data_IF_219750326237
#
_entry.id   IF_219750326237
#
_cell.length_a   1.000
_cell.length_b   1.000
_cell.length_c   1.000
_cell.angle_alpha   90.00
_cell.angle_beta   90.00
_cell.angle_gamma   90.00
#
_symmetry.space_group_name_H-M   'P 1'
#
loop_
_entity.id
_entity.type
_entity.pdbx_description
1 polymer ?
#
# COMPACT_ATOMS: atom_id res chain seq x y z
N UNK A 1 33.79 32.60 -35.04
CA UNK A 1 32.97 34.15 -34.35
C UNK A 1 31.33 33.32 -33.64
N UNK A 2 31.60 33.32 -33.04
CA UNK A 2 31.24 34.36 -31.53
C UNK A 2 29.84 34.80 -31.41
N UNK A 3 28.99 34.07 -30.24
CA UNK A 3 28.54 34.93 -29.48
C UNK A 3 27.12 35.55 -29.80
N UNK A 4 25.88 35.31 -29.35
CA UNK A 4 24.93 36.19 -28.41
C UNK A 4 23.67 35.09 -28.07
N UNK A 5 23.15 34.75 -26.93
CA UNK A 5 21.97 34.80 -26.38
C UNK A 5 21.70 36.24 -25.83
N UNK A 6 20.40 36.92 -25.57
CA UNK A 6 19.70 36.34 -24.51
C UNK A 6 18.35 36.62 -25.06
N UNK A 7 16.85 36.60 -24.15
CA UNK A 7 15.68 37.33 -24.02
C UNK A 7 14.75 36.57 -24.25
N UNK A 8 13.70 35.76 -22.93
CA UNK A 8 12.56 36.34 -22.75
C UNK A 8 12.82 37.78 -21.83
N UNK A 9 11.40 38.12 -21.52
CA UNK A 9 9.89 37.84 -21.46
C UNK A 9 8.86 38.54 -21.71
N UNK A 10 7.89 38.78 -21.29
CA UNK A 10 6.77 39.44 -21.11
C UNK A 10 5.17 39.06 -21.42
N UNK A 11 4.18 38.71 -20.56
CA UNK A 11 3.05 38.94 -20.78
C UNK A 11 1.88 39.64 -22.00
N UNK A 12 0.92 38.81 -22.35
CA UNK A 12 -0.60 39.20 -22.69
C UNK A 12 -1.13 38.80 -21.72
N UNK A 13 -1.96 39.61 -21.49
CA UNK A 13 -2.88 39.57 -20.79
C UNK A 13 -4.66 39.70 -20.84
N UNK A 14 -5.90 39.04 -20.70
CA UNK A 14 -7.09 39.17 -20.56
C UNK A 14 -8.20 40.52 -21.39
N UNK A 15 -8.97 40.44 -21.32
CA UNK A 15 -10.49 40.74 -22.44
C UNK A 15 -10.75 39.15 -23.35
N UNK A 16 -12.04 39.09 -23.46
CA UNK A 16 -13.89 39.77 -23.35
C UNK A 16 -14.32 38.37 -23.58
N UNK A 17 -15.28 37.75 -22.44
CA UNK A 17 -16.72 37.94 -22.59
C UNK A 17 -17.56 38.01 -21.18
N UNK A 18 -18.29 39.25 -20.82
CA UNK A 18 -19.84 39.37 -20.11
C UNK A 18 -20.68 38.73 -20.49
N UNK A 19 -21.61 39.12 -19.48
CA UNK A 19 -23.23 39.31 -20.27
C UNK A 19 -23.89 38.07 -20.25
N UNK A 20 -23.89 36.75 -18.92
CA UNK A 20 -25.62 36.67 -19.05
C UNK A 20 -26.41 36.37 -17.71
N UNK A 21 -26.37 37.30 -16.31
CA UNK A 21 -27.36 37.19 -15.39
C UNK A 21 -29.02 37.63 -15.77
N UNK A 22 -29.48 37.21 -15.01
CA UNK A 22 -31.02 37.59 -14.61
C UNK A 22 -31.13 37.21 -12.96
N UNK A 23 -30.90 38.17 -12.15
CA UNK A 23 -31.20 38.01 -10.85
C UNK A 23 -33.19 37.96 -10.76
N UNK A 24 -33.94 36.93 -10.50
CA UNK A 24 -35.01 37.39 -10.09
C UNK A 24 -35.17 36.61 -8.82
N UNK A 25 -35.39 37.44 -7.47
CA UNK A 25 -35.77 37.03 -6.15
C UNK A 25 -37.03 36.33 -5.85
N UNK A 26 -37.25 35.50 -5.26
CA UNK A 26 -38.25 34.86 -4.15
C UNK A 26 -37.61 34.46 -3.38
N UNK A 27 -38.36 35.03 -2.13
CA UNK A 27 -38.77 34.24 -0.93
C UNK A 27 -38.76 32.85 -0.49
N UNK A 28 -38.09 32.41 0.90
CA UNK A 28 -38.00 31.80 2.06
C UNK A 28 -39.43 30.87 2.05
N UNK A 29 -39.79 29.96 2.10
CA UNK A 29 -40.45 28.83 2.55
C UNK A 29 -40.42 28.27 4.21
N UNK A 30 -40.19 28.75 5.39
CA UNK A 30 -40.37 27.50 6.69
C UNK A 30 -41.01 26.53 6.84
N UNK A 31 -40.56 26.07 6.30
CA UNK A 31 -41.52 24.28 7.16
C UNK A 31 -40.43 23.14 7.45
N UNK A 32 -40.85 22.70 8.69
CA UNK A 32 -40.14 21.89 9.74
C UNK A 32 -40.58 20.90 8.30
N UNK A 33 -39.67 19.42 8.41
CA UNK A 33 -40.37 18.23 8.48
C UNK A 33 -39.47 17.25 8.98
N UNK A 34 -39.84 16.66 9.46
CA UNK A 34 -39.11 15.49 10.03
C UNK A 34 -39.28 14.13 9.34
N UNK A 35 -38.73 14.44 8.37
CA UNK A 35 -37.80 12.89 7.62
C UNK A 35 -36.95 12.12 8.25
N UNK A 36 -37.00 11.34 9.51
CA UNK A 36 -35.92 10.54 9.62
C UNK A 36 -35.56 9.76 8.94
N UNK A 37 -34.73 9.72 7.85
CA UNK A 37 -34.42 8.57 7.13
C UNK A 37 -33.39 7.74 7.89
N UNK A 38 -33.87 5.86 8.15
CA UNK A 38 -33.37 5.56 9.09
C UNK A 38 -32.01 5.46 8.69
N UNK A 39 -31.06 5.57 9.50
CA UNK A 39 -29.55 4.92 9.73
C UNK A 39 -29.53 3.72 9.56
N UNK A 40 -29.55 3.29 8.15
CA UNK A 40 -29.46 1.72 8.05
C UNK A 40 -28.45 1.27 8.64
N UNK A 41 -28.32 0.52 9.75
CA UNK A 41 -27.19 -0.29 10.39
C UNK A 41 -25.96 -0.88 10.02
N UNK A 42 -25.32 0.12 10.44
CA UNK A 42 -23.97 0.10 10.20
C UNK A 42 -23.26 -1.62 10.23
N UNK A 43 -22.50 -1.58 9.33
CA UNK A 43 -21.85 -3.31 9.09
C UNK A 43 -21.34 -3.67 10.23
N UNK A 44 -21.78 -4.59 10.70
CA UNK A 44 -20.81 -4.95 12.14
C UNK A 44 -19.25 -5.12 12.36
N UNK A 45 -19.22 -3.91 12.89
CA UNK A 45 -17.52 -3.53 13.05
C UNK A 45 -17.44 -4.55 13.86
N UNK A 46 -16.14 -5.74 13.72
CA UNK A 46 -15.64 -6.20 14.41
C UNK A 46 -14.39 -5.94 15.22
N UNK A 47 -14.51 -4.61 16.49
CA UNK A 47 -13.03 -4.81 17.10
C UNK A 47 -12.52 -5.92 17.11
N UNK A 48 -11.28 -5.79 16.71
CA UNK A 48 -10.28 -7.05 17.28
C UNK A 48 -9.57 -6.86 18.64
N UNK A 49 -9.14 -7.93 19.32
CA UNK A 49 -8.26 -7.82 19.84
C UNK A 49 -6.82 -6.77 20.27
N UNK A 50 -6.98 -6.26 19.23
CA UNK A 50 -5.44 -6.22 18.87
C UNK A 50 -5.89 -4.90 18.47
N UNK A 51 -6.98 -3.61 18.75
CA UNK A 51 -7.64 -2.42 18.22
C UNK A 51 -8.12 -2.25 16.96
N UNK A 52 -8.12 -3.12 16.17
CA UNK A 52 -8.24 -2.86 14.82
C UNK A 52 -9.59 -3.23 14.23
N UNK A 53 -10.12 -2.53 13.63
CA UNK A 53 -11.41 -2.49 12.85
C UNK A 53 -10.92 -3.09 11.52
N UNK A 54 -11.37 -4.21 11.44
CA UNK A 54 -11.62 -5.04 10.11
C UNK A 54 -12.97 -4.55 9.24
N UNK A 55 -12.66 -3.89 8.01
CA UNK A 55 -13.56 -4.11 7.19
C UNK A 55 -13.87 -5.25 6.28
N UNK A 56 -14.80 -6.19 6.97
CA UNK A 56 -15.36 -7.48 6.61
C UNK A 56 -13.84 -8.57 6.56
N UNK A 57 -14.06 -9.42 5.97
CA UNK A 57 -13.50 -10.58 5.73
C UNK A 57 -13.06 -10.88 4.24
N UNK A 58 -12.24 -11.03 3.94
CA UNK A 58 -11.51 -11.22 2.26
C UNK A 58 -11.80 -12.93 2.37
N UNK A 59 -12.03 -12.64 0.84
CA UNK A 59 -12.77 -14.25 0.55
C UNK A 59 -11.50 -14.65 -0.40
N UNK A 60 -11.11 -15.76 -0.14
CA UNK A 60 -9.88 -16.70 -0.88
C UNK A 60 -11.06 -17.88 -1.51
N UNK A 61 -10.45 -18.41 -2.74
CA UNK A 61 -10.87 -19.48 -3.56
C UNK A 61 -11.03 -20.47 -2.66
N UNK A 62 -10.98 -21.69 -2.74
CA UNK A 62 -11.65 -22.93 -1.90
C UNK A 62 -9.89 -23.56 -1.66
N UNK A 63 -9.44 -23.46 -2.95
CA UNK A 63 -7.99 -24.53 -2.76
C UNK A 63 -7.30 -23.55 -2.43
N UNK A 64 -7.55 -22.01 -1.67
CA UNK A 64 -6.27 -21.19 -1.10
C UNK A 64 -6.97 -20.83 0.27
N UNK A 65 -8.04 -20.95 0.77
CA UNK A 65 -9.02 -21.17 2.23
C UNK A 65 -7.81 -21.49 3.11
N UNK A 66 -7.18 -22.95 2.45
CA UNK A 66 -6.94 -23.37 3.72
C UNK A 66 -5.44 -23.23 3.95
N UNK A 67 -4.85 -22.28 3.22
CA UNK A 67 -3.77 -21.94 3.43
C UNK A 67 -3.77 -20.26 3.89
N UNK A 68 -4.82 -19.41 3.40
CA UNK A 68 -4.37 -17.49 3.31
C UNK A 68 -5.95 -17.51 4.55
N UNK A 69 -6.77 -18.69 4.52
CA UNK A 69 -8.10 -17.74 5.37
C UNK A 69 -8.43 -17.32 6.75
N UNK A 70 -7.04 -18.01 7.36
CA UNK A 70 -7.24 -17.83 8.33
C UNK A 70 -5.85 -16.83 8.76
N UNK A 71 -5.18 -16.16 8.19
CA UNK A 71 -3.90 -14.94 7.99
C UNK A 71 -4.06 -14.13 9.07
N UNK A 72 -5.05 -13.29 9.63
CA UNK A 72 -5.14 -12.18 10.03
C UNK A 72 -5.27 -12.95 11.69
N UNK A 73 -5.44 -13.95 11.68
CA UNK A 73 -5.26 -14.81 13.45
C UNK A 73 -3.69 -15.56 13.58
N UNK A 74 -3.08 -15.81 12.48
CA UNK A 74 -2.47 -17.17 12.20
C UNK A 74 -0.88 -16.30 11.75
N UNK A 75 -0.74 -15.01 11.54
CA UNK A 75 0.44 -14.39 10.71
C UNK A 75 0.51 -13.22 11.28
N UNK A 76 1.73 -12.37 11.15
CA UNK A 76 2.21 -11.21 12.00
C UNK A 76 2.05 -10.15 10.78
N UNK A 77 0.84 -8.91 11.27
CA UNK A 77 0.45 -8.20 10.75
C UNK A 77 1.85 -6.95 10.83
N UNK A 78 2.49 -7.13 9.89
CA UNK A 78 3.91 -5.93 10.30
C UNK A 78 3.21 -4.49 9.80
N UNK A 79 2.20 -4.23 9.54
CA UNK A 79 1.86 -2.63 9.60
C UNK A 79 0.76 -1.99 10.45
N UNK A 80 -0.01 -1.23 10.17
CA UNK A 80 -1.33 -0.26 10.38
C UNK A 80 -1.64 -0.50 9.13
N UNK A 81 -3.30 0.70 9.01
CA UNK A 81 -2.80 0.89 7.82
C UNK A 81 -2.16 1.79 6.85
N UNK A 82 -1.70 1.73 6.20
CA UNK A 82 -0.60 2.80 5.57
C UNK A 82 -1.07 3.15 3.83
N UNK A 83 -1.01 4.50 3.75
CA UNK A 83 -1.58 5.07 2.57
C UNK A 83 -0.38 4.74 1.31
N UNK A 84 -0.91 4.15 0.34
CA UNK A 84 -0.29 3.62 -0.50
C UNK A 84 -0.07 4.41 -1.86
N UNK A 85 0.70 6.07 -2.14
CA UNK A 85 0.38 6.01 -3.39
C UNK A 85 0.89 5.21 -4.86
N UNK A 86 1.72 4.50 -4.92
CA UNK A 86 2.10 3.77 -5.45
C UNK A 86 1.09 2.84 -5.86
N UNK A 87 -0.10 2.52 -5.27
CA UNK A 87 -0.82 0.93 -5.42
C UNK A 87 -2.46 1.93 -5.71
N UNK A 88 -2.43 2.73 -6.63
CA UNK A 88 -3.81 3.90 -7.02
C UNK A 88 -5.06 4.24 -5.90
N UNK A 89 -3.68 5.09 -5.08
CA UNK A 89 -4.21 5.69 -3.80
C UNK A 89 -5.06 4.70 -2.35
N UNK A 90 -4.82 3.79 -2.78
CA UNK A 90 -5.24 2.64 -1.53
C UNK A 90 -4.68 2.61 -0.48
N UNK A 91 -5.39 2.39 0.88
CA UNK A 91 -4.87 2.19 2.06
C UNK A 91 -4.38 0.51 1.82
N UNK A 92 -3.24 0.39 2.87
CA UNK A 92 -2.98 -1.46 2.37
C UNK A 92 -2.67 -1.54 3.91
N UNK A 93 -2.58 -3.00 3.91
CA UNK A 93 -2.23 -3.82 5.23
C UNK A 93 -1.45 -5.04 4.75
N UNK A 94 0.07 -4.71 5.67
CA UNK A 94 1.07 -6.54 4.74
C UNK A 94 0.93 -7.13 6.22
N UNK A 95 1.34 -8.42 6.01
CA UNK A 95 1.11 -9.78 6.68
C UNK A 95 2.54 -10.44 5.93
N UNK A 96 3.09 -11.08 6.85
CA UNK A 96 4.09 -12.01 6.60
C UNK A 96 3.74 -13.57 7.81
N UNK A 97 4.02 -14.93 7.42
CA UNK A 97 3.53 -16.02 8.02
C UNK A 97 4.42 -16.57 8.78
N UNK A 98 6.01 -16.24 8.48
CA UNK A 98 6.90 -16.45 9.50
C UNK A 98 7.98 -15.22 9.34
N UNK A 99 8.83 -15.11 10.24
CA UNK A 99 10.11 -14.27 10.57
C UNK A 99 10.20 -12.68 10.15
N UNK A 100 9.23 -12.66 11.24
CA UNK A 100 8.87 -11.07 11.00
C UNK A 100 10.09 -10.36 11.56
N UNK A 101 11.07 -10.84 12.19
CA UNK A 101 12.16 -10.02 12.34
C UNK A 101 13.04 -9.49 10.91
N UNK A 102 13.20 -10.49 10.42
CA UNK A 102 13.61 -10.34 8.96
C UNK A 102 13.31 -9.00 8.51
N UNK A 103 11.44 -9.31 8.23
CA UNK A 103 11.34 -7.77 7.79
C UNK A 103 10.94 -6.54 8.47
N UNK A 104 11.53 -6.26 10.02
CA UNK A 104 11.73 -5.75 11.12
C UNK A 104 13.16 -4.96 11.04
N UNK A 105 14.50 -5.71 10.66
CA UNK A 105 15.64 -5.45 10.45
C UNK A 105 15.95 -4.81 9.22
N UNK A 106 15.49 -5.43 8.21
CA UNK A 106 15.35 -4.41 6.62
C UNK A 106 14.70 -3.13 6.71
N UNK A 107 13.16 -2.98 7.54
CA UNK A 107 12.50 -1.68 7.97
C UNK A 107 13.45 -1.02 8.76
N UNK A 108 14.22 -1.54 9.77
CA UNK A 108 15.49 -0.61 10.25
C UNK A 108 16.61 0.28 9.48
N UNK A 109 17.24 -0.74 9.07
CA UNK A 109 17.72 -0.61 7.42
C UNK A 109 17.57 0.32 6.76
N UNK A 110 16.23 0.36 6.41
CA UNK A 110 15.36 1.59 5.51
C UNK A 110 15.42 2.74 6.15
N UNK A 111 15.23 2.54 7.61
CA UNK A 111 14.77 3.97 8.00
C UNK A 111 16.08 4.94 8.20
N UNK A 112 17.67 3.98 8.46
CA UNK A 112 18.78 4.41 8.82
C UNK A 112 19.40 5.17 7.76
N UNK A 113 19.14 4.68 6.09
CA UNK A 113 19.65 4.88 5.52
C UNK A 113 18.91 5.94 3.77
N UNK A 114 17.58 5.84 4.30
CA UNK A 114 16.77 6.63 3.39
C UNK A 114 15.52 7.59 4.20
N UNK A 115 15.45 7.72 5.32
CA UNK A 115 14.40 8.17 6.40
C UNK A 115 14.94 9.26 7.26
N UNK A 116 15.92 8.95 7.83
CA UNK A 116 16.63 10.12 8.54
C UNK A 116 17.66 11.10 7.86
N UNK A 117 16.75 12.15 8.16
CA UNK A 117 17.30 13.56 7.56
C UNK A 117 18.43 14.16 8.49
N UNK A 118 18.89 13.23 9.10
CA UNK A 118 20.24 13.38 9.96
C UNK A 118 21.31 13.82 8.92
N UNK A 119 22.24 14.79 9.37
CA UNK A 119 23.21 15.73 8.60
C UNK A 119 24.54 14.82 8.51
N UNK A 120 24.23 14.12 9.83
CA UNK A 120 25.28 12.85 9.61
C UNK A 120 25.39 11.67 8.73
N UNK A 121 24.55 12.02 7.45
CA UNK A 121 24.63 10.72 6.71
C UNK A 121 25.65 10.74 5.98
N UNK A 122 25.98 11.31 5.67
CA UNK A 122 27.98 11.87 5.45
C UNK A 122 28.85 11.25 5.86
N UNK A 123 28.24 10.78 7.66
CA UNK A 123 29.59 10.11 8.19
C UNK A 123 29.06 8.55 8.30
N UNK A 124 28.31 7.79 7.13
CA UNK A 124 27.95 6.31 7.22
C UNK A 124 28.63 5.97 6.22
N UNK A 125 30.09 5.62 6.42
CA UNK A 125 30.57 4.98 5.45
C UNK A 125 30.51 3.03 5.19
N UNK A 126 29.33 2.81 5.76
CA UNK A 126 28.88 1.47 5.60
C UNK A 126 27.33 1.58 4.43
N UNK A 127 27.70 0.30 3.55
CA UNK A 127 26.22 0.42 2.65
C UNK A 127 25.34 -0.40 3.31
N UNK A 128 24.09 -0.34 2.92
CA UNK A 128 23.15 -0.65 3.55
C UNK A 128 23.04 -2.25 3.41
N UNK A 129 23.12 -3.21 4.22
CA UNK A 129 23.03 -4.63 4.24
C UNK A 129 21.54 -5.25 4.59
N UNK A 130 20.85 -5.34 3.15
CA UNK A 130 19.58 -5.97 3.85
C UNK A 130 19.59 -7.97 3.94
N UNK A 131 18.80 -8.20 4.97
CA UNK A 131 18.42 -10.07 5.10
C UNK A 131 17.41 -10.42 3.76
N UNK A 132 18.18 -11.57 2.83
CA UNK A 132 17.37 -12.60 2.39
C UNK A 132 16.18 -12.99 2.91
N UNK A 133 14.78 -13.22 2.07
CA UNK A 133 13.72 -14.51 3.24
C UNK A 133 14.19 -15.89 2.50
N UNK A 134 13.89 -16.44 3.33
CA UNK A 134 14.39 -17.81 3.22
C UNK A 134 12.89 -18.88 2.41
N UNK A 135 13.02 -19.46 1.41
CA UNK A 135 11.98 -20.23 1.02
C UNK A 135 10.38 -20.47 1.96
N UNK A 136 9.52 -20.34 1.29
CA UNK A 136 8.48 -20.58 2.18
C UNK A 136 7.48 -19.51 2.84
N UNK A 137 8.37 -18.15 2.72
CA UNK A 137 8.03 -17.07 3.17
C UNK A 137 7.01 -16.27 2.08
N UNK A 138 5.91 -15.82 3.04
CA UNK A 138 4.77 -15.66 2.40
C UNK A 138 4.38 -14.26 2.62
N UNK A 139 4.09 -12.99 1.84
CA UNK A 139 3.47 -11.74 2.10
C UNK A 139 2.29 -11.50 1.54
N UNK A 140 1.44 -11.48 2.22
CA UNK A 140 0.31 -11.16 1.69
C UNK A 140 -0.15 -9.37 1.85
N UNK A 141 -0.62 -8.74 1.29
CA UNK A 141 -0.59 -7.56 1.25
C UNK A 141 -2.34 -7.21 0.92
N UNK A 142 -3.11 -7.01 1.72
CA UNK A 142 -4.94 -6.07 1.90
C UNK A 142 -4.32 -4.90 0.78
N UNK A 143 -5.39 -4.51 0.10
CA UNK A 143 -6.00 -3.59 -0.50
C UNK A 143 -7.34 -3.15 0.26
N UNK A 144 -7.27 -1.73 0.57
CA UNK A 144 -8.54 -0.58 0.92
C UNK A 144 -8.74 0.24 -0.14
N UNK A 145 -10.15 0.63 -0.30
CA UNK A 145 -10.43 2.08 -1.23
C UNK A 145 -10.42 2.99 0.52
N UNK A 146 -10.13 3.95 -0.98
CA UNK A 146 -9.91 4.92 0.39
C UNK A 146 -10.97 6.73 0.16
N UNK A 147 -11.82 6.64 1.44
CA UNK A 147 -13.31 7.65 1.33
C UNK A 147 -12.93 8.65 2.37
N UNK A 148 -12.74 9.76 2.33
CA UNK A 148 -12.04 10.85 3.40
C UNK A 148 -11.13 10.75 4.27
N UNK A 149 -10.27 10.06 3.59
CA UNK A 149 -8.78 9.80 3.75
C UNK A 149 -8.50 8.61 5.12
N UNK A 150 -9.89 7.55 5.24
CA UNK A 150 -9.66 6.49 5.70
C UNK A 150 -10.27 5.42 4.81
N UNK A 151 -9.60 4.31 5.05
CA UNK A 151 -10.08 2.74 4.67
C UNK A 151 -11.59 2.92 4.49
N UNK A 152 -12.31 2.36 3.60
CA UNK A 152 -13.87 2.15 3.31
C UNK A 152 -13.97 1.20 2.37
N UNK A 153 -13.60 0.20 1.51
CA UNK A 153 -13.98 -1.08 0.99
C UNK A 153 -13.02 -1.95 0.59
N UNK A 154 -12.68 -3.20 0.61
CA UNK A 154 -11.94 -4.37 0.60
C UNK A 154 -11.95 -4.02 -0.86
N UNK A 155 -10.83 -4.04 -1.43
CA UNK A 155 -9.93 -4.09 -2.80
C UNK A 155 -9.51 -5.00 -3.29
N UNK A 156 -8.41 -5.57 -3.34
CA UNK A 156 -8.02 -6.91 -3.77
C UNK A 156 -6.91 -7.29 -2.80
N UNK A 157 -6.44 -8.53 -3.03
CA UNK A 157 -5.19 -9.33 -1.75
C UNK A 157 -4.30 -9.86 -3.11
N UNK A 158 -2.75 -8.87 -2.95
CA UNK A 158 -1.78 -9.06 -3.12
C UNK A 158 -1.26 -10.31 -2.45
N UNK A 159 -0.07 -11.31 -3.22
CA UNK A 159 0.61 -12.47 -2.26
C UNK A 159 1.79 -12.29 -3.16
N UNK A 160 2.59 -12.54 -2.44
CA UNK A 160 4.03 -12.88 -2.49
C UNK A 160 4.48 -13.81 -1.90
N UNK A 161 4.94 -14.90 -2.68
CA UNK A 161 5.77 -16.14 -2.03
C UNK A 161 7.22 -16.40 -2.42
N UNK A 162 7.52 -16.66 -1.80
CA UNK A 162 9.23 -17.02 -1.83
C UNK A 162 9.25 -18.80 -2.32
N UNK A 163 9.76 -19.19 -3.59
CA UNK A 163 9.80 -20.72 -4.13
C UNK A 163 11.18 -20.68 -3.91
N UNK A 164 11.28 -22.30 -4.25
CA UNK A 164 12.80 -22.92 -4.50
C UNK A 164 13.51 -21.94 -5.28
N UNK A 165 14.23 -22.26 -5.21
CA UNK A 165 15.93 -21.67 -5.89
C UNK A 165 15.26 -22.29 -7.66
N UNK A 166 15.51 -21.77 -8.58
CA UNK A 166 15.24 -22.12 -10.32
C UNK A 166 13.97 -21.69 -11.20
N UNK A 167 13.10 -21.49 -9.51
CA UNK A 167 11.59 -20.80 -9.85
C UNK A 167 11.56 -19.53 -10.85
N UNK A 168 12.31 -18.83 -10.57
CA UNK A 168 12.36 -17.29 -11.30
C UNK A 168 13.74 -16.46 -10.33
N UNK A 169 15.05 -17.03 -10.87
CA UNK A 169 16.35 -16.79 -10.08
C UNK A 169 16.60 -15.42 -10.73
N UNK A 170 16.12 -14.88 -11.39
CA UNK A 170 16.19 -13.52 -12.34
C UNK A 170 15.71 -12.62 -11.40
N UNK A 171 14.72 -12.88 -10.45
CA UNK A 171 13.40 -11.98 -9.93
C UNK A 171 13.03 -12.48 -8.19
N UNK A 172 14.50 -13.08 -7.90
CA UNK A 172 14.32 -13.31 -6.14
C UNK A 172 13.61 -14.76 -5.77
N UNK A 173 13.36 -15.87 -7.11
CA UNK A 173 12.09 -16.72 -7.10
C UNK A 173 11.06 -16.40 -6.43
N UNK A 174 10.43 -15.07 -6.50
CA UNK A 174 9.42 -14.82 -5.81
C UNK A 174 7.62 -15.32 -6.83
N UNK A 175 6.94 -15.93 -6.43
CA UNK A 175 5.90 -15.90 -6.97
C UNK A 175 4.67 -15.17 -6.67
N UNK A 176 3.82 -14.58 -7.66
CA UNK A 176 3.12 -12.98 -7.08
C UNK A 176 1.45 -14.15 -7.75
N UNK A 177 0.72 -13.37 -6.78
CA UNK A 177 -0.68 -13.80 -6.92
C UNK A 177 -1.59 -12.52 -6.56
N UNK A 178 -2.21 -12.19 -7.53
CA UNK A 178 -3.32 -10.95 -7.35
C UNK A 178 -4.99 -11.50 -7.22
N UNK A 179 -5.85 -11.30 -6.22
CA UNK A 179 -7.06 -11.81 -5.97
C UNK A 179 -8.00 -10.64 -5.77
N UNK A 180 -9.04 -10.80 -6.54
CA UNK A 180 -10.12 -9.72 -6.52
C UNK A 180 -11.11 -10.35 -4.50
N UNK A 181 -11.31 -9.31 -3.75
CA UNK A 181 -11.40 -9.77 -2.21
C UNK A 181 -13.08 -10.02 -2.14
N UNK A 182 -13.77 -9.31 -3.24
CA UNK A 182 -15.17 -9.53 -3.10
C UNK A 182 -15.86 -10.70 -3.24
N UNK A 183 -15.31 -11.16 -4.83
CA UNK A 183 -15.71 -12.68 -5.25
C UNK A 183 -14.97 -14.09 -5.14
N UNK A 184 -13.90 -13.60 -4.62
CA UNK A 184 -12.36 -14.82 -4.11
C UNK A 184 -11.80 -15.44 -5.39
N UNK A 185 -11.96 -14.12 -6.19
CA UNK A 185 -11.50 -14.70 -8.07
C UNK A 185 -10.10 -14.50 -7.52
N UNK A 186 -9.24 -15.47 -8.28
CA UNK A 186 -7.67 -15.35 -8.69
C UNK A 186 -7.82 -14.68 -10.19
N UNK A 187 -6.68 -13.09 -9.79
CA UNK A 187 -6.96 -12.25 -11.56
C UNK A 187 -6.09 -12.43 -11.90
N UNK A 188 -4.60 -13.23 -11.30
CA UNK A 188 -3.36 -13.54 -12.23
C UNK A 188 -2.44 -14.09 -11.15
N UNK A 189 -1.91 -15.05 -11.58
CA UNK A 189 -0.61 -16.00 -10.73
C UNK A 189 0.36 -16.57 -11.35
N UNK A 190 1.44 -16.14 -11.19
CA UNK A 190 2.94 -16.55 -11.67
C UNK A 190 4.15 -16.17 -11.06
N UNK A 191 4.62 -15.94 -12.44
CA UNK A 191 6.32 -15.01 -12.26
C UNK A 191 6.46 -14.03 -13.57
N UNK A 192 7.80 -13.68 -13.44
CA UNK A 192 8.06 -13.16 -14.41
C UNK A 192 8.19 -13.41 -16.34
N UNK A 193 7.71 -12.51 -17.20
CA UNK A 193 7.07 -12.91 -18.33
C UNK A 193 5.85 -13.32 -18.90
N UNK A 194 5.28 -13.14 -17.49
CA UNK A 194 3.35 -13.38 -17.86
C UNK A 194 3.06 -11.35 -17.28
N UNK A 195 2.63 -10.98 -18.90
CA UNK A 195 2.75 -9.46 -19.21
C UNK A 195 1.80 -8.80 -17.65
N UNK A 196 0.57 -9.41 -17.51
CA UNK A 196 -0.27 -8.77 -16.64
C UNK A 196 0.35 -8.39 -15.65
N UNK A 197 1.24 -9.82 -14.61
CA UNK A 197 1.56 -9.46 -13.89
C UNK A 197 3.06 -8.98 -13.82
N UNK A 198 3.71 -8.55 -14.78
CA UNK A 198 5.06 -7.94 -15.17
C UNK A 198 5.17 -6.58 -14.90
N UNK A 199 3.78 -5.98 -15.38
CA UNK A 199 3.37 -4.50 -15.21
C UNK A 199 2.69 -4.29 -13.16
N UNK A 200 1.79 -5.32 -13.02
CA UNK A 200 1.08 -5.21 -11.62
C UNK A 200 2.29 -5.31 -10.69
N UNK A 201 3.10 -6.39 -10.91
CA UNK A 201 3.83 -6.09 -9.45
C UNK A 201 5.44 -6.47 -9.74
N UNK A 202 6.26 -6.99 -10.91
CA UNK A 202 7.19 -7.31 -11.07
C UNK A 202 8.28 -5.98 -11.57
N UNK A 203 8.00 -5.26 -12.28
CA UNK A 203 8.57 -4.00 -12.80
C UNK A 203 8.90 -3.08 -11.74
N UNK A 204 7.97 -2.87 -10.99
CA UNK A 204 8.34 -2.28 -9.27
C UNK A 204 9.28 -3.35 -8.57
N UNK A 205 9.00 -4.50 -8.04
CA UNK A 205 9.53 -5.19 -7.11
C UNK A 205 11.35 -5.80 -7.60
N UNK A 206 11.54 -5.41 -8.78
CA UNK A 206 12.62 -5.99 -9.65
C UNK A 206 13.83 -5.01 -9.69
N UNK A 207 13.26 -3.53 -9.13
CA UNK A 207 14.11 -2.41 -9.01
C UNK A 207 15.38 -2.24 -7.49
N UNK A 208 14.32 -3.52 -6.63
CA UNK A 208 15.33 -3.87 -5.61
C UNK A 208 15.85 -4.39 -5.30
N UNK A 209 16.65 -5.17 -6.14
CA UNK A 209 16.94 -6.89 -5.99
C UNK A 209 17.83 -7.21 -4.50
N UNK A 210 18.70 -5.81 -4.17
CA UNK A 210 19.43 -5.43 -3.04
C UNK A 210 18.56 -6.05 -1.81
N UNK A 211 17.26 -5.77 -1.72
CA UNK A 211 16.14 -5.78 -0.39
C UNK A 211 15.11 -7.11 -0.60
N UNK A 212 15.74 -8.09 -1.17
CA UNK A 212 14.93 -9.25 -1.60
C UNK A 212 13.90 -9.13 -2.43
N UNK A 213 13.99 -8.32 -3.26
CA UNK A 213 12.44 -7.82 -3.45
C UNK A 213 11.38 -7.16 -2.67
N UNK A 214 11.12 -6.85 -1.55
CA UNK A 214 10.59 -6.48 -0.14
C UNK A 214 10.84 -5.03 -0.03
N UNK A 215 9.57 -4.18 -0.39
CA UNK A 215 9.44 -3.23 0.08
C UNK A 215 9.50 -2.99 2.08
N UNK A 216 10.14 -3.39 2.52
CA UNK A 216 10.20 -2.88 4.16
C UNK A 216 9.98 -1.68 4.41
N UNK A 217 9.46 -0.79 3.80
CA UNK A 217 9.10 0.60 4.05
C UNK A 217 8.00 1.55 5.17
N UNK A 218 7.18 0.52 5.98
CA UNK A 218 6.50 0.98 7.04
C UNK A 218 6.97 -0.16 8.31
N UNK A 219 6.54 0.30 8.96
CA UNK A 219 6.63 -1.25 10.33
C UNK A 219 4.79 -0.34 11.75
N UNK A 220 4.67 -1.63 11.77
CA UNK A 220 3.62 -1.11 12.97
C UNK A 220 4.24 -0.70 14.30
N UNK A 221 3.82 0.00 15.23
CA UNK A 221 3.99 0.93 16.15
C UNK A 221 4.37 -0.05 17.45
N UNK A 222 3.69 -1.64 17.27
CA UNK A 222 4.05 -2.64 17.99
C UNK A 222 5.52 -3.18 17.43
N UNK A 223 5.78 -3.56 16.83
CA UNK A 223 7.28 -4.14 16.10
C UNK A 223 8.46 -2.98 16.15
N UNK A 224 7.85 -1.52 16.03
CA UNK A 224 8.41 -0.31 16.50
C UNK A 224 9.34 -1.00 18.07
N UNK A 225 8.62 -1.27 18.62
CA UNK A 225 8.82 -1.34 20.13
C UNK A 225 9.44 -2.39 20.66
N UNK A 226 8.82 -3.67 19.91
CA UNK A 226 9.36 -4.99 20.24
C UNK A 226 11.14 -5.26 19.85
N UNK A 227 11.35 -4.38 18.69
CA UNK A 227 12.89 -4.68 17.72
C UNK A 227 13.35 -3.44 18.38
N UNK A 228 13.45 -2.68 19.35
CA UNK A 228 13.74 -1.34 19.41
C UNK A 228 14.09 -0.39 18.47
N UNK A 229 13.23 -0.82 17.03
CA UNK A 229 13.47 0.55 15.95
C UNK A 229 12.82 1.69 16.28
N UNK A 230 13.40 2.54 17.28
CA UNK A 230 12.81 4.16 17.38
C UNK A 230 12.84 4.56 16.13
N UNK A 231 11.12 5.46 16.36
CA UNK A 231 11.14 6.63 15.10
C UNK A 231 11.35 7.67 16.05
N UNK A 232 12.35 8.44 15.78
CA UNK A 232 12.48 9.44 16.06
C UNK A 232 10.98 10.87 14.97
#
# INVERSE_FOLDING_TARGET
MSKLKPFYPVLIALLIVLIWSPLFFMSRPSTKSNNILEFNKNPQIKISSDGFNFMGDFKFPEKLKKRFGNYRKNWHRLTDYEFSGLHWQQMVVIYVNKNPEIYSANYKQFSKFYLSDDEDVDEIEDEPTFENYPEGTIFLKEHYFVKKNMPSDQGTIAIMEKMPVGYDSKNGNWRYSWINSSSGTVLMKGKSGAIGLQKACIECHQNIPDRDYVFSTALRSKYKKLFNVQAK
#
